data_IF_114398119730
#
_entry.id   IF_114398119730
#
_cell.length_a   1.000
_cell.length_b   1.000
_cell.length_c   1.000
_cell.angle_alpha   90.00
_cell.angle_beta   90.00
_cell.angle_gamma   90.00
#
_symmetry.space_group_name_H-M   'P 1'
#
loop_
_entity.id
_entity.type
_entity.pdbx_description
1 polymer ?
#
# COMPACT_ATOMS: atom_id res chain seq x y z
N UNK A 1 15.86 -26.26 29.50
CA UNK A 1 15.75 -25.16 28.61
C UNK A 1 15.12 -24.20 29.36
N UNK A 2 16.03 -23.41 29.47
CA UNK A 2 16.01 -21.94 30.19
C UNK A 2 15.28 -20.58 29.45
N UNK A 3 13.55 -20.34 29.47
CA UNK A 3 13.19 -19.32 28.35
C UNK A 3 14.06 -17.79 29.32
N UNK A 4 15.14 -17.31 28.80
CA UNK A 4 15.23 -15.92 29.66
C UNK A 4 14.09 -15.02 29.77
N UNK A 5 13.69 -15.35 30.72
CA UNK A 5 12.78 -14.28 30.56
C UNK A 5 13.10 -12.56 30.73
N UNK A 6 14.05 -11.93 30.32
CA UNK A 6 14.48 -10.90 30.41
C UNK A 6 14.23 -10.44 28.99
N UNK A 7 14.25 -11.50 27.72
CA UNK A 7 13.55 -10.87 26.79
C UNK A 7 12.54 -10.52 26.50
N UNK A 8 11.22 -11.54 27.08
CA UNK A 8 9.92 -11.28 26.56
C UNK A 8 9.60 -9.97 28.35
N UNK A 9 9.81 -9.96 28.99
CA UNK A 9 9.85 -8.40 29.68
C UNK A 9 10.17 -6.85 28.74
N UNK A 10 11.41 -7.30 27.96
CA UNK A 10 11.18 -5.78 26.88
C UNK A 10 10.86 -6.12 25.53
N UNK A 11 10.10 -7.32 25.19
CA UNK A 11 9.13 -7.00 24.28
C UNK A 11 8.14 -6.15 24.78
N UNK A 12 7.70 -6.56 26.12
CA UNK A 12 6.40 -6.31 26.58
C UNK A 12 6.56 -4.74 26.81
N UNK A 13 7.51 -3.99 27.21
CA UNK A 13 7.85 -2.90 27.78
C UNK A 13 8.07 -2.16 26.44
N UNK A 14 8.67 -2.71 25.41
CA UNK A 14 8.20 -2.06 23.94
C UNK A 14 7.21 -1.84 23.13
N UNK A 15 6.22 -2.80 23.25
CA UNK A 15 5.22 -2.34 23.08
C UNK A 15 4.19 -2.09 23.86
N UNK A 16 4.17 -1.81 25.05
CA UNK A 16 3.48 -0.72 26.06
C UNK A 16 3.94 0.65 25.43
N UNK A 17 5.04 1.17 24.90
CA UNK A 17 5.36 2.54 24.54
C UNK A 17 5.60 2.95 23.51
N UNK A 18 4.90 2.16 22.62
CA UNK A 18 4.28 2.34 21.12
C UNK A 18 3.22 2.83 21.00
N UNK A 19 2.28 2.78 22.13
CA UNK A 19 0.84 3.19 21.96
C UNK A 19 -0.16 2.51 21.00
N UNK A 20 0.39 1.66 20.13
CA UNK A 20 -0.53 1.04 19.43
C UNK A 20 -0.79 -0.30 19.99
N UNK A 21 -1.77 -1.39 19.38
CA UNK A 21 -2.32 -2.02 20.13
C UNK A 21 -1.47 -3.40 19.25
N UNK A 22 0.03 -3.76 19.88
CA UNK A 22 1.02 -4.36 19.30
C UNK A 22 0.62 -5.54 19.83
N UNK A 23 0.45 -6.56 19.07
CA UNK A 23 -0.25 -8.01 19.16
C UNK A 23 1.26 -8.85 19.36
N UNK A 24 2.30 -9.00 18.91
CA UNK A 24 4.22 -9.30 18.90
C UNK A 24 4.58 -9.08 18.74
N UNK A 25 6.06 -9.06 19.04
CA UNK A 25 7.53 -8.40 18.40
C UNK A 25 8.44 -9.69 18.24
N UNK A 26 8.72 -9.61 17.23
CA UNK A 26 10.37 -10.58 17.50
C UNK A 26 11.48 -9.92 16.51
N UNK A 27 12.40 -10.58 16.31
CA UNK A 27 13.42 -10.24 15.21
C UNK A 27 13.96 -11.38 14.19
N UNK A 28 14.13 -10.76 13.45
CA UNK A 28 14.08 -11.32 11.79
C UNK A 28 14.99 -10.19 11.30
N UNK A 29 16.34 -10.90 10.86
CA UNK A 29 17.86 -10.26 10.14
C UNK A 29 18.04 -9.25 11.05
N UNK A 30 17.99 -9.25 12.72
CA UNK A 30 18.69 -8.51 13.41
C UNK A 30 18.13 -7.11 13.67
N UNK A 31 16.61 -7.51 12.84
CA UNK A 31 15.75 -5.86 12.82
C UNK A 31 14.56 -6.50 13.58
N UNK A 32 13.75 -5.80 14.38
CA UNK A 32 12.48 -5.68 14.89
C UNK A 32 11.82 -5.53 14.41
N UNK A 33 10.86 -6.81 14.22
CA UNK A 33 9.96 -6.50 13.58
C UNK A 33 8.33 -6.61 14.50
N UNK A 34 7.40 -5.67 14.52
CA UNK A 34 6.04 -5.30 14.60
C UNK A 34 5.11 -6.20 14.57
N UNK A 35 4.43 -6.50 15.06
CA UNK A 35 2.85 -7.16 14.46
C UNK A 35 2.33 -6.35 15.36
N UNK A 36 1.66 -5.23 14.68
CA UNK A 36 0.53 -4.27 15.10
C UNK A 36 -0.60 -4.07 14.66
N UNK A 37 -1.72 -3.72 15.40
CA UNK A 37 -3.26 -3.68 14.68
C UNK A 37 -3.58 -2.38 14.88
N UNK A 38 -4.31 -1.95 14.07
CA UNK A 38 -4.86 -0.90 13.98
C UNK A 38 -6.57 -0.77 13.38
N UNK A 39 -6.98 -0.56 14.55
CA UNK A 39 -8.66 -0.28 14.63
C UNK A 39 -8.68 1.06 13.79
N UNK A 40 -9.21 1.08 12.29
CA UNK A 40 -9.28 2.40 11.57
C UNK A 40 -10.71 3.84 12.60
N UNK A 41 -10.31 4.44 13.13
CA UNK A 41 -11.13 5.33 13.46
C UNK A 41 -11.10 6.70 13.05
N UNK A 42 -11.93 7.75 12.74
CA UNK A 42 -11.96 8.57 12.09
C UNK A 42 -10.80 9.50 13.00
N UNK A 43 -10.14 10.13 11.88
CA UNK A 43 -8.85 11.45 11.78
C UNK A 43 -7.55 10.62 12.29
N UNK A 44 -7.62 9.23 11.98
CA UNK A 44 -6.50 8.47 12.01
C UNK A 44 -5.98 8.88 10.59
N UNK A 45 -4.61 8.42 10.35
CA UNK A 45 -3.47 8.19 9.23
C UNK A 45 -3.59 8.14 8.43
N UNK A 46 -4.32 6.51 8.57
CA UNK A 46 -4.41 5.28 7.63
C UNK A 46 -5.65 5.36 7.04
N UNK A 47 -6.90 6.35 7.59
CA UNK A 47 -7.94 6.33 7.38
C UNK A 47 -8.49 7.21 5.66
N UNK A 48 -8.95 6.35 4.75
CA UNK A 48 -9.12 6.64 3.24
C UNK A 48 -7.76 6.00 2.56
N UNK A 49 -6.88 5.17 2.60
CA UNK A 49 -5.75 5.03 2.07
C UNK A 49 -6.23 3.96 1.66
N UNK A 50 -5.50 3.43 0.54
CA UNK A 50 -5.41 2.14 -0.45
C UNK A 50 -3.93 1.57 0.12
N UNK A 51 -4.21 -0.16 0.67
CA UNK A 51 -3.21 -0.46 1.37
C UNK A 51 -1.95 -0.80 0.66
N UNK A 52 -2.20 -0.23 -1.09
CA UNK A 52 -0.49 0.01 -1.54
C UNK A 52 0.15 1.21 -1.06
N UNK A 53 -0.54 2.26 -0.68
CA UNK A 53 -0.08 3.32 -0.34
C UNK A 53 0.27 3.55 1.14
N UNK A 54 -0.38 2.19 2.14
CA UNK A 54 0.45 2.31 3.37
C UNK A 54 1.76 1.58 3.67
N UNK A 55 1.50 0.00 2.59
CA UNK A 55 2.46 -0.67 2.34
C UNK A 55 3.84 -0.36 2.01
N UNK A 56 3.55 0.55 0.49
CA UNK A 56 4.97 1.19 0.00
C UNK A 56 5.07 2.44 0.53
N UNK A 57 4.30 3.19 0.79
CA UNK A 57 4.31 4.57 1.36
C UNK A 57 5.13 4.20 2.85
N UNK A 58 4.71 3.47 3.94
CA UNK A 58 5.16 3.61 5.32
C UNK A 58 5.91 2.52 4.95
N UNK A 59 5.85 1.64 4.16
CA UNK A 59 7.26 0.40 4.21
C UNK A 59 6.53 -0.29 5.80
N UNK A 60 5.02 -1.14 5.03
CA UNK A 60 5.18 -1.68 6.13
C UNK A 60 3.99 -3.31 5.30
N UNK A 61 4.06 -4.26 5.61
CA UNK A 61 3.62 -5.40 5.07
C UNK A 61 1.71 -5.54 5.56
N UNK A 62 0.84 -5.43 4.94
CA UNK A 62 -0.36 -5.60 5.37
C UNK A 62 -0.56 -7.35 5.31
N UNK A 63 -0.46 -8.02 6.75
CA UNK A 63 -1.15 -9.31 6.55
C UNK A 63 -1.95 -9.61 6.90
N UNK A 64 -3.06 -9.18 7.29
CA UNK A 64 -4.80 -9.21 7.99
C UNK A 64 -5.35 -8.12 7.76
N UNK A 65 -6.86 -7.88 7.03
CA UNK A 65 -7.70 -7.14 6.25
C UNK A 65 -8.81 -7.76 7.27
N UNK A 66 -9.54 -6.73 8.04
CA UNK A 66 -11.18 -7.50 7.98
C UNK A 66 -11.92 -5.94 7.79
N UNK A 67 -13.24 -5.90 7.17
CA UNK A 67 -14.08 -4.94 6.49
C UNK A 67 -14.46 -5.06 8.37
N UNK A 68 -14.77 -3.95 9.06
CA UNK A 68 -15.71 -3.95 9.76
C UNK A 68 -15.45 -5.23 11.36
N UNK A 69 -15.86 -5.17 12.04
CA UNK A 69 -15.80 -6.10 13.13
C UNK A 69 -16.53 -7.38 13.02
N UNK A 70 -17.17 -7.32 11.94
CA UNK A 70 -18.26 -8.19 11.40
C UNK A 70 -18.05 -9.43 10.40
N UNK A 71 -17.44 -8.97 9.35
CA UNK A 71 -16.86 -9.60 8.35
C UNK A 71 -15.76 -10.41 8.57
N UNK A 72 -15.60 -11.60 8.41
CA UNK A 72 -14.13 -12.32 8.07
C UNK A 72 -13.28 -11.73 7.59
N UNK A 73 -12.22 -12.16 8.47
CA UNK A 73 -11.01 -11.62 8.21
C UNK A 73 -10.25 -12.31 7.05
N UNK A 74 -9.23 -11.29 6.64
CA UNK A 74 -8.41 -11.81 4.95
C UNK A 74 -7.24 -11.47 5.05
N UNK A 75 -6.50 -12.65 5.27
CA UNK A 75 -4.60 -12.45 5.26
C UNK A 75 -4.56 -12.56 4.29
N UNK A 76 -3.48 -11.82 3.87
CA UNK A 76 -2.96 -11.51 3.24
C UNK A 76 -3.58 -10.52 1.91
N UNK A 77 -4.18 -9.29 2.18
CA UNK A 77 -5.35 -8.59 1.50
C UNK A 77 -4.87 -7.92 -0.05
N UNK A 78 -5.14 -7.50 -0.57
CA UNK A 78 -5.37 -7.20 -1.87
C UNK A 78 -4.74 -6.09 -1.65
N UNK A 79 -3.60 -5.13 -2.28
CA UNK A 79 -2.85 -3.86 -1.79
C UNK A 79 -4.42 -2.51 -2.59
N UNK A 80 -5.23 -2.77 -3.18
CA UNK A 80 -6.36 -2.00 -4.02
C UNK A 80 -7.60 -2.03 -2.85
N UNK A 81 -7.77 -2.54 -1.37
CA UNK A 81 -8.59 -2.38 -0.51
C UNK A 81 -8.07 -0.98 -0.04
N UNK A 82 -9.21 0.13 0.23
CA UNK A 82 -9.61 0.72 0.56
C UNK A 82 -9.84 0.85 1.94
N UNK A 83 -8.96 1.42 3.36
CA UNK A 83 -9.64 1.50 4.66
C UNK A 83 -10.51 2.66 4.71
N UNK A 84 -11.06 1.90 5.47
CA UNK A 84 -12.63 3.34 5.92
C UNK A 84 -12.38 2.95 7.42
N UNK A 85 -13.01 3.69 7.82
CA UNK A 85 -13.34 4.04 9.57
C UNK A 85 -14.37 2.79 10.20
N UNK A 86 -13.80 2.03 11.09
CA UNK A 86 -14.43 0.55 11.61
C UNK A 86 -13.65 -0.52 10.87
N UNK A 87 -12.79 -0.51 10.07
CA UNK A 87 -12.14 -1.66 8.97
C UNK A 87 -10.86 -1.81 10.24
N UNK A 88 -10.34 -3.32 10.64
CA UNK A 88 -9.34 -3.52 11.04
C UNK A 88 -8.30 -3.58 10.26
N UNK A 89 -7.12 -3.59 10.00
CA UNK A 89 -5.80 -3.70 9.61
C UNK A 89 -4.42 -4.40 11.13
N UNK A 90 -4.09 -5.33 10.41
CA UNK A 90 -2.70 -5.81 11.17
C UNK A 90 -1.53 -5.85 10.22
N UNK A 91 -0.30 -5.23 10.33
CA UNK A 91 0.66 -5.21 10.09
C UNK A 91 1.60 -5.43 10.17
N UNK A 92 2.98 -6.10 9.44
CA UNK A 92 4.41 -6.55 10.09
C UNK A 92 4.85 -4.98 9.76
N UNK A 93 5.26 -4.49 11.05
CA UNK A 93 6.35 -3.23 10.79
C UNK A 93 7.43 -3.09 11.31
N UNK A 94 8.50 -2.27 11.17
CA UNK A 94 9.60 -2.13 11.26
C UNK A 94 9.26 -0.60 12.70
N UNK A 95 10.15 -0.21 13.54
CA UNK A 95 10.08 0.47 14.40
C UNK A 95 9.99 1.95 13.87
N UNK A 96 10.75 2.01 12.54
CA UNK A 96 10.98 3.85 11.60
C UNK A 96 9.56 3.14 10.78
N UNK A 97 9.01 2.31 10.29
CA UNK A 97 7.84 2.38 9.07
C UNK A 97 6.51 2.73 10.24
N UNK A 98 6.50 2.37 11.60
CA UNK A 98 5.34 2.84 12.41
C UNK A 98 5.62 4.29 12.87
N UNK A 99 6.33 4.68 13.08
CA UNK A 99 6.74 5.89 13.60
C UNK A 99 6.47 6.88 12.14
N UNK A 100 6.51 6.65 11.32
CA UNK A 100 6.18 6.76 9.59
C UNK A 100 4.42 7.20 9.62
N UNK A 101 4.07 6.18 10.53
CA UNK A 101 2.23 6.44 10.45
C UNK A 101 2.11 7.34 10.91
N UNK A 102 2.39 7.31 12.44
CA UNK A 102 2.41 7.79 13.56
C UNK A 102 2.84 9.49 13.16
N UNK A 103 3.31 9.65 12.40
CA UNK A 103 3.32 11.36 11.67
C UNK A 103 2.99 11.68 10.30
N UNK A 104 2.36 10.71 9.72
CA UNK A 104 1.63 10.89 8.26
C UNK A 104 2.60 10.92 7.14
N UNK A 105 4.08 10.27 7.21
CA UNK A 105 4.84 10.40 6.46
C UNK A 105 5.68 9.36 5.38
N UNK A 106 4.21 9.46 4.37
CA UNK A 106 4.16 8.79 3.66
C UNK A 106 5.79 8.95 2.53
N UNK A 107 6.03 7.64 1.55
CA UNK A 107 7.62 7.76 0.98
C UNK A 107 6.87 8.60 -0.63
N UNK A 108 8.19 9.44 -1.17
CA UNK A 108 8.06 10.20 -2.25
C UNK A 108 7.19 8.97 -3.49
N UNK A 109 6.60 9.45 -4.61
CA UNK A 109 6.07 8.33 -5.40
C UNK A 109 6.46 9.26 -6.60
N UNK A 110 7.82 8.25 -7.30
CA UNK A 110 8.56 9.15 -7.66
C UNK A 110 8.51 8.13 -9.46
N UNK A 111 7.16 7.25 -9.29
CA UNK A 111 6.96 6.74 -10.37
C UNK A 111 5.53 7.03 -11.16
N UNK A 112 5.96 7.09 -12.54
CA UNK A 112 4.62 7.31 -13.52
C UNK A 112 4.65 6.16 -14.71
N UNK A 113 3.25 5.63 -14.76
CA UNK A 113 3.10 4.36 -16.05
C UNK A 113 2.69 5.29 -17.33
N UNK A 114 3.18 4.78 -18.43
CA UNK A 114 2.74 5.56 -19.77
C UNK A 114 2.71 4.55 -20.19
N UNK A 115 1.27 4.50 -20.82
CA UNK A 115 0.49 3.54 -21.65
C UNK A 115 0.53 4.14 -23.20
N UNK A 116 1.13 3.35 -24.14
CA UNK A 116 1.43 3.26 -25.38
C UNK A 116 0.35 3.47 -26.09
N UNK A 117 -0.40 2.14 -26.37
CA UNK A 117 -1.38 1.41 -27.29
C UNK A 117 -1.97 0.47 -26.51
N UNK A 118 -3.54 0.01 -27.40
CA UNK A 118 -4.17 -1.38 -27.16
C UNK A 118 -3.98 -2.15 -28.04
N UNK A 119 -3.38 -3.50 -28.15
CA UNK A 119 -3.58 -4.25 -29.11
C UNK A 119 -4.89 -5.28 -29.34
N UNK A 120 -5.76 -4.84 -28.28
CA UNK A 120 -7.36 -5.81 -29.00
C UNK A 120 -8.35 -4.78 -28.45
N UNK A 121 -8.89 -4.08 -28.72
CA UNK A 121 -9.98 -2.90 -28.89
C UNK A 121 -10.90 -3.28 -28.08
N UNK A 122 -11.20 -4.30 -27.48
CA UNK A 122 -12.33 -4.77 -26.38
C UNK A 122 -11.61 -4.76 -25.09
N UNK A 123 -10.15 -4.34 -24.79
CA UNK A 123 -9.59 -4.49 -23.61
C UNK A 123 -10.05 -3.01 -22.95
N UNK A 124 -10.18 -2.00 -23.61
CA UNK A 124 -10.31 -0.62 -22.91
C UNK A 124 -10.85 -0.57 -21.71
N UNK A 125 -11.96 -1.53 -21.27
CA UNK A 125 -12.68 -1.01 -19.74
C UNK A 125 -11.84 -2.04 -19.26
N UNK A 126 -11.51 -2.91 -19.10
CA UNK A 126 -10.52 -3.79 -18.13
C UNK A 126 -9.16 -3.31 -18.19
N UNK A 127 -8.84 -2.61 -18.88
CA UNK A 127 -7.90 -1.38 -18.51
C UNK A 127 -7.86 -0.79 -18.15
N UNK A 128 -8.75 0.65 -17.91
CA UNK A 128 -9.38 1.31 -17.28
C UNK A 128 -9.49 0.71 -16.03
N UNK A 129 -10.46 -0.10 -15.76
CA UNK A 129 -10.79 -1.17 -14.29
C UNK A 129 -9.27 -0.91 -13.58
N UNK A 130 -8.25 -1.80 -13.94
CA UNK A 130 -6.60 -1.72 -13.49
C UNK A 130 -6.30 -1.03 -13.24
N UNK A 131 -6.43 0.24 -14.26
CA UNK A 131 -5.68 1.70 -14.18
C UNK A 131 -6.46 2.05 -12.42
N UNK A 132 -7.39 2.21 -12.31
CA UNK A 132 -8.41 2.72 -11.48
C UNK A 132 -8.11 2.26 -9.84
N UNK A 133 -8.43 0.36 -10.20
CA UNK A 133 -7.85 0.08 -8.87
C UNK A 133 -6.84 -0.03 -8.03
N UNK A 134 -5.73 0.03 -9.17
CA UNK A 134 -3.64 0.04 -9.06
C UNK A 134 -3.84 1.55 -8.47
N UNK A 135 -4.01 2.68 -9.05
CA UNK A 135 -3.90 4.02 -8.80
C UNK A 135 -4.25 4.77 -7.80
N UNK A 136 -5.58 3.98 -7.61
CA UNK A 136 -6.53 4.97 -6.68
C UNK A 136 -7.68 5.74 -7.27
N UNK A 137 -7.33 6.14 -8.64
CA UNK A 137 -7.59 7.30 -9.48
C UNK A 137 -9.56 6.57 -9.69
N UNK A 138 -10.11 7.62 -10.42
CA UNK A 138 -11.68 7.45 -10.35
C UNK A 138 -11.61 6.46 -11.64
N UNK A 139 -12.78 5.92 -11.97
CA UNK A 139 -12.99 5.40 -13.15
C UNK A 139 -13.37 5.98 -14.28
N UNK A 140 -13.58 7.09 -13.95
CA UNK A 140 -13.58 8.24 -15.07
C UNK A 140 -12.76 8.88 -15.62
N UNK A 141 -11.23 9.47 -14.73
CA UNK A 141 -9.86 9.76 -15.03
C UNK A 141 -9.45 8.28 -15.95
N UNK A 142 -9.46 7.03 -15.60
CA UNK A 142 -9.34 6.15 -16.22
C UNK A 142 -9.48 6.12 -17.45
N UNK A 143 -10.65 6.10 -17.60
CA UNK A 143 -11.36 5.63 -18.92
C UNK A 143 -10.98 6.80 -19.89
N UNK A 144 -10.72 8.23 -19.43
CA UNK A 144 -10.92 9.59 -20.42
C UNK A 144 -9.18 8.82 -20.81
N UNK A 145 -8.53 8.43 -19.49
CA UNK A 145 -6.74 8.83 -20.49
C UNK A 145 -6.77 7.39 -21.48
N UNK A 146 -7.63 5.89 -21.25
CA UNK A 146 -7.67 5.13 -22.20
C UNK A 146 -8.34 5.54 -23.44
N UNK A 147 -8.89 6.18 -23.63
CA UNK A 147 -9.46 7.13 -24.99
C UNK A 147 -7.91 7.67 -25.27
N UNK A 148 -7.44 8.45 -24.84
CA UNK A 148 -6.42 9.65 -25.34
C UNK A 148 -5.16 8.89 -25.66
N UNK A 149 -4.87 7.50 -25.83
CA UNK A 149 -3.67 7.13 -25.54
C UNK A 149 -2.76 7.33 -27.21
N UNK A 150 -1.56 7.53 -27.17
CA UNK A 150 -0.77 7.27 -26.34
C UNK A 150 -0.69 8.73 -25.20
N UNK A 151 -1.12 7.94 -23.47
CA UNK A 151 -1.42 8.84 -22.18
C UNK A 151 -0.16 8.54 -21.49
N UNK A 152 0.40 9.79 -20.44
CA UNK A 152 0.99 9.26 -19.15
C UNK A 152 0.15 9.27 -18.00
N UNK A 153 0.03 8.11 -17.05
CA UNK A 153 -1.22 8.45 -16.03
C UNK A 153 -0.45 9.51 -15.05
N UNK A 154 -1.58 10.63 -15.01
CA UNK A 154 -0.39 11.37 -14.11
C UNK A 154 -0.08 11.52 -12.98
N UNK A 155 -1.15 10.54 -12.15
CA UNK A 155 -1.33 10.57 -10.52
C UNK A 155 0.05 9.24 -10.51
N UNK A 156 1.17 10.25 -9.52
CA UNK A 156 2.45 9.53 -9.36
C UNK A 156 2.05 8.52 -8.27
N UNK A 157 2.71 7.32 -8.45
CA UNK A 157 2.91 6.08 -8.08
C UNK A 157 3.77 5.70 -7.29
N UNK A 158 3.84 4.47 -6.22
CA UNK A 158 5.03 3.75 -5.96
C UNK A 158 5.92 3.19 -6.72
N UNK A 159 6.86 2.64 -7.10
CA UNK A 159 7.36 1.61 -7.57
C UNK A 159 7.28 0.27 -8.02
N UNK A 160 6.69 -0.26 -6.99
CA UNK A 160 6.04 -1.97 -6.87
C UNK A 160 4.61 -1.63 -7.16
N UNK A 161 3.81 -0.37 -6.99
CA UNK A 161 2.52 -0.09 -7.73
C UNK A 161 2.27 -0.11 -9.21
N UNK A 162 3.09 1.17 -9.92
CA UNK A 162 3.46 1.09 -11.18
C UNK A 162 4.05 -0.20 -11.82
N UNK A 163 4.67 -1.09 -11.05
CA UNK A 163 5.34 -2.16 -11.59
C UNK A 163 4.04 -3.43 -11.52
N UNK A 164 3.07 -3.23 -10.83
CA UNK A 164 2.05 -3.98 -10.76
C UNK A 164 1.15 -4.04 -12.21
N UNK A 165 0.58 -2.31 -12.39
CA UNK A 165 -0.10 -1.75 -12.90
C UNK A 165 0.35 -2.40 -14.45
N UNK A 166 2.13 -2.02 -14.93
CA UNK A 166 2.27 -2.46 -16.39
C UNK A 166 2.13 -3.67 -16.05
N UNK A 167 2.85 -4.78 -15.23
CA UNK A 167 2.57 -6.34 -15.57
C UNK A 167 1.06 -6.45 -15.66
N UNK A 168 -0.07 -5.99 -15.12
CA UNK A 168 -1.63 -6.23 -15.31
C UNK A 168 -2.62 -5.90 -16.67
N UNK A 169 -2.18 -4.62 -17.54
CA UNK A 169 -2.37 -4.40 -18.80
C UNK A 169 -1.38 -5.00 -19.34
N UNK A 170 -0.44 -5.37 -19.26
CA UNK A 170 0.22 -6.37 -20.29
C UNK A 170 -0.24 -7.47 -20.67
N UNK A 171 -1.02 -8.36 -19.68
CA UNK A 171 -2.10 -9.30 -19.56
C UNK A 171 -2.96 -9.06 -20.42
N UNK A 172 -3.75 -7.99 -20.89
CA UNK A 172 -4.84 -7.14 -20.94
C UNK A 172 -4.45 -7.22 -22.68
N UNK A 173 -2.78 -7.34 -22.99
CA UNK A 173 -2.64 -6.52 -24.24
C UNK A 173 -2.66 -5.36 -24.66
N UNK A 174 -2.40 -4.64 -23.37
CA UNK A 174 -2.20 -2.69 -23.70
C UNK A 174 -0.54 -2.86 -23.28
N UNK A 175 0.16 -2.32 -24.08
CA UNK A 175 1.72 -1.60 -24.17
C UNK A 175 1.61 -0.51 -22.92
N UNK A 176 2.33 -0.74 -22.20
CA UNK A 176 2.62 0.34 -21.03
C UNK A 176 3.96 0.14 -20.76
N UNK A 177 5.31 0.94 -20.00
CA UNK A 177 5.74 0.87 -19.28
C UNK A 177 6.46 2.24 -17.97
N UNK A 178 7.08 2.21 -17.30
CA UNK A 178 7.45 2.72 -16.18
C UNK A 178 8.46 3.97 -16.57
N UNK A 179 7.86 5.17 -16.22
CA UNK A 179 9.10 6.02 -16.30
C UNK A 179 9.11 6.97 -15.28
N UNK A 180 10.71 7.14 -14.44
CA UNK A 180 10.38 7.88 -13.41
C UNK A 180 10.41 9.24 -13.37
N UNK A 181 9.49 10.26 -12.51
CA UNK A 181 9.58 11.70 -12.02
C UNK A 181 10.81 12.07 -11.72
N UNK A 182 11.25 12.74 -13.33
CA UNK A 182 12.80 13.44 -12.48
C UNK A 182 11.95 14.52 -11.52
N UNK A 183 13.01 14.56 -10.42
CA UNK A 183 12.62 15.45 -9.30
C UNK A 183 13.41 16.56 -9.90
N UNK A 184 12.92 17.48 -10.29
CA UNK A 184 14.11 19.12 -10.44
C UNK A 184 14.11 19.30 -9.50
N UNK A 185 15.51 19.05 -9.22
CA UNK A 185 16.35 19.49 -7.89
C UNK A 185 16.52 20.96 -8.35
N UNK A 186 15.97 22.01 -8.48
CA UNK A 186 15.90 23.79 -8.21
C UNK A 186 16.51 23.47 -7.21
N UNK A 187 17.72 23.58 -6.99
CA UNK A 187 18.98 24.28 -5.88
C UNK A 187 18.26 25.17 -5.28
#
# INVERSE_FOLDING_TARGET
QVLCGVALSAEVFAAAAYGENVLSLFRFLNQTVLVAEYKIEAGDTLNGLILAEIAYGYGVVPILYQKNARESPTFMPSDNIRLIVGDRLIVLATSHSHRRIEWAELAPRNWQVHIEAILIPDTVFDGAREIAQISGVTMETARDLMHHLPATLHQPLYKHQAQSLVRKLSKLQIRAHLIPIANDISS
#
